data_IF_399647940690
#
_entry.id   IF_399647940690
#
_cell.length_a   1.000
_cell.length_b   1.000
_cell.length_c   1.000
_cell.angle_alpha   90.00
_cell.angle_beta   90.00
_cell.angle_gamma   90.00
#
_symmetry.space_group_name_H-M   'P 1'
#
loop_
_entity.id
_entity.type
_entity.pdbx_description
1 polymer ?
#
# COMPACT_ATOMS: atom_id res chain seq x y z
N UNK A 1 40.72 -2.70 45.43
CA UNK A 1 39.18 -3.38 44.99
C UNK A 1 38.44 -1.80 44.55
N UNK A 2 38.96 -1.05 43.65
CA UNK A 2 38.08 -0.17 42.14
C UNK A 2 37.06 -1.04 41.39
N UNK A 3 35.90 -0.68 42.17
CA UNK A 3 35.13 -1.26 40.92
C UNK A 3 34.84 -0.12 39.65
N UNK A 4 35.17 -0.56 38.84
CA UNK A 4 34.69 0.13 37.07
C UNK A 4 33.39 0.78 37.01
N UNK A 5 32.72 1.32 36.16
CA UNK A 5 31.63 2.15 36.00
C UNK A 5 31.02 1.08 34.90
N UNK A 6 29.80 0.88 35.46
CA UNK A 6 28.84 -0.12 34.51
C UNK A 6 28.74 0.92 32.61
N UNK A 7 28.33 -0.06 31.66
CA UNK A 7 28.14 1.20 30.42
C UNK A 7 26.80 1.36 30.67
N UNK A 8 26.47 2.70 30.33
CA UNK A 8 24.93 2.69 30.17
C UNK A 8 24.51 2.59 28.52
N UNK A 9 23.89 1.18 28.47
CA UNK A 9 22.95 1.40 27.33
C UNK A 9 22.03 1.98 27.28
N UNK A 10 22.67 2.61 26.31
CA UNK A 10 21.34 4.32 25.79
C UNK A 10 20.80 3.28 25.45
N UNK A 11 19.24 3.14 25.59
CA UNK A 11 17.97 2.52 25.08
C UNK A 11 18.29 3.98 23.90
N UNK A 12 18.51 3.74 22.38
CA UNK A 12 17.67 4.00 21.32
C UNK A 12 15.91 4.38 21.88
N UNK A 13 15.61 5.52 22.32
CA UNK A 13 14.37 5.80 21.95
C UNK A 13 13.92 5.68 20.32
N UNK A 14 12.80 4.78 19.92
CA UNK A 14 12.35 4.44 18.99
C UNK A 14 11.86 5.95 18.01
N UNK A 15 12.85 6.86 17.24
CA UNK A 15 12.31 7.63 16.34
C UNK A 15 11.02 7.16 15.89
N UNK A 16 9.83 8.00 15.98
CA UNK A 16 8.56 7.84 15.86
C UNK A 16 8.79 7.53 14.25
N UNK A 17 8.17 6.28 14.04
CA UNK A 17 8.87 6.18 12.36
C UNK A 17 7.54 6.41 11.46
N UNK A 18 7.83 7.59 10.91
CA UNK A 18 6.55 8.02 9.58
C UNK A 18 6.50 7.28 8.01
N UNK A 19 5.63 6.86 8.31
CA UNK A 19 5.46 6.33 6.83
C UNK A 19 4.08 6.41 6.10
N UNK A 20 4.48 5.97 4.52
CA UNK A 20 3.55 6.22 4.02
C UNK A 20 2.76 5.51 3.05
N UNK A 21 1.11 5.18 3.28
CA UNK A 21 0.32 3.81 2.47
C UNK A 21 -0.14 4.64 1.02
N UNK A 22 0.28 3.63 0.08
CA UNK A 22 -0.10 4.52 -1.40
C UNK A 22 -1.08 3.89 -1.91
N UNK A 23 -2.36 3.95 -1.84
CA UNK A 23 -3.30 3.15 -2.40
C UNK A 23 -3.41 3.56 -3.37
N UNK A 24 -3.94 2.71 -4.58
CA UNK A 24 -4.04 2.23 -6.07
C UNK A 24 -5.63 2.06 -6.30
N UNK A 25 -5.63 0.86 -6.74
CA UNK A 25 -6.97 0.13 -6.98
C UNK A 25 -8.00 -0.21 -5.70
N UNK A 26 -7.34 -0.20 -4.58
CA UNK A 26 -7.74 -0.63 -3.64
C UNK A 26 -8.57 0.19 -2.52
N UNK A 27 -9.55 0.87 -3.07
CA UNK A 27 -9.76 2.46 -2.34
C UNK A 27 -10.51 1.76 -1.03
N UNK A 28 -10.16 1.28 0.23
CA UNK A 28 -10.67 0.52 1.14
C UNK A 28 -9.86 0.50 2.27
N UNK A 29 -10.45 0.93 3.46
CA UNK A 29 -9.95 1.42 4.87
C UNK A 29 -10.28 0.34 5.56
N UNK A 30 -10.44 -0.95 4.94
CA UNK A 30 -10.65 -2.51 6.00
C UNK A 30 -10.33 -3.38 4.91
N UNK A 31 -9.71 -4.33 5.79
CA UNK A 31 -9.41 -5.71 5.37
C UNK A 31 -8.33 -5.32 4.30
N UNK A 32 -7.07 -4.63 4.51
CA UNK A 32 -6.25 -3.33 3.49
C UNK A 32 -4.88 -4.23 4.02
N UNK A 33 -3.90 -5.40 2.97
CA UNK A 33 -2.78 -5.65 3.96
C UNK A 33 -1.54 -4.76 3.99
N UNK A 34 -1.44 -3.62 3.54
CA UNK A 34 -0.51 -2.60 3.40
C UNK A 34 -0.93 -1.70 4.68
N UNK A 35 -2.00 -1.19 4.25
CA UNK A 35 -2.55 -0.20 5.71
C UNK A 35 -2.49 -0.92 7.27
N UNK A 36 -2.56 -2.16 7.20
CA UNK A 36 -2.47 -2.79 8.06
C UNK A 36 -1.32 -3.38 8.51
N UNK A 37 -0.23 -3.48 7.90
CA UNK A 37 0.79 -3.85 8.24
C UNK A 37 1.63 -2.24 8.64
N UNK A 38 1.93 -1.26 7.91
CA UNK A 38 1.75 0.35 8.13
C UNK A 38 1.58 0.49 9.61
N UNK A 39 0.17 0.46 9.64
CA UNK A 39 -0.55 0.67 11.21
C UNK A 39 0.20 -0.08 12.35
N UNK A 40 0.26 -1.75 12.46
CA UNK A 40 1.04 -2.01 13.21
C UNK A 40 1.94 -1.81 13.77
N UNK A 41 2.92 -1.78 12.67
CA UNK A 41 4.64 -1.46 13.16
C UNK A 41 5.07 0.09 12.76
N UNK A 42 3.99 0.94 12.82
CA UNK A 42 4.78 2.27 12.94
C UNK A 42 3.50 3.19 13.56
N UNK A 43 4.37 4.24 13.85
CA UNK A 43 3.70 4.81 14.83
C UNK A 43 3.06 6.11 14.57
N UNK A 44 3.39 6.77 12.70
CA UNK A 44 2.59 7.98 11.73
C UNK A 44 2.62 7.26 10.43
N UNK A 45 0.97 7.20 9.97
CA UNK A 45 0.96 6.84 8.92
C UNK A 45 0.59 7.47 8.01
N UNK A 46 0.80 7.78 7.28
CA UNK A 46 0.24 9.10 5.74
C UNK A 46 -0.53 7.80 5.42
N UNK A 47 -2.30 8.53 4.15
CA UNK A 47 -2.38 7.52 3.57
C UNK A 47 -2.49 8.71 2.15
N UNK A 48 -2.11 8.08 1.06
CA UNK A 48 -1.59 9.00 -0.15
C UNK A 48 -2.49 8.33 -1.64
N UNK A 49 -2.99 8.65 -2.90
CA UNK A 49 -3.48 8.43 -4.02
C UNK A 49 -2.96 9.19 -4.52
N UNK A 50 -2.56 8.68 -5.99
CA UNK A 50 -1.89 9.68 -6.87
C UNK A 50 -2.56 9.55 -7.99
N UNK A 51 -3.24 10.76 -9.06
CA UNK A 51 -4.20 10.61 -9.58
C UNK A 51 -2.60 10.68 -11.09
N UNK A 52 -2.61 9.15 -11.33
CA UNK A 52 -1.32 8.85 -11.98
C UNK A 52 -1.30 9.46 -13.66
N UNK A 53 -0.82 10.27 -14.21
CA UNK A 53 -0.95 10.92 -15.19
C UNK A 53 -0.67 9.79 -16.48
N UNK A 54 0.10 8.81 -16.21
CA UNK A 54 0.48 7.66 -17.47
C UNK A 54 -0.90 6.67 -17.26
N UNK A 55 -1.40 7.00 -16.23
CA UNK A 55 -3.01 5.50 -16.14
C UNK A 55 -3.93 6.92 -16.89
N UNK A 56 -4.07 7.76 -16.75
CA UNK A 56 -5.12 8.46 -17.01
C UNK A 56 -4.75 9.30 -18.60
N UNK A 57 -3.81 9.38 -18.95
CA UNK A 57 -3.98 9.83 -20.24
C UNK A 57 -4.31 8.65 -21.97
N UNK A 58 -4.63 7.35 -21.65
CA UNK A 58 -5.08 6.68 -22.03
C UNK A 58 -6.85 6.44 -22.24
N UNK A 59 -7.44 6.83 -21.50
CA UNK A 59 -8.49 7.25 -20.87
C UNK A 59 -9.07 8.68 -21.77
N UNK A 60 -7.99 9.55 -21.91
CA UNK A 60 -8.31 10.61 -22.30
C UNK A 60 -8.85 10.92 -23.61
N UNK A 61 -10.59 10.79 -24.32
CA UNK A 61 -10.56 10.80 -25.33
C UNK A 61 -11.42 9.34 -25.80
N UNK A 62 -11.42 8.32 -24.67
CA UNK A 62 -11.58 7.08 -24.93
C UNK A 62 -13.81 7.17 -24.58
N UNK A 63 -14.30 8.33 -24.61
CA UNK A 63 -15.67 8.15 -24.34
C UNK A 63 -16.34 8.13 -23.14
N UNK A 64 -17.60 8.00 -23.29
CA UNK A 64 -18.76 8.23 -22.04
C UNK A 64 -17.50 7.23 -21.06
N UNK A 65 -17.94 6.09 -21.60
CA UNK A 65 -16.84 5.00 -20.30
C UNK A 65 -15.77 5.19 -19.33
N UNK A 66 -15.22 5.99 -19.99
CA UNK A 66 -13.76 6.74 -19.03
C UNK A 66 -14.55 7.92 -18.52
N UNK A 67 -14.92 8.52 -18.47
CA UNK A 67 -15.72 9.45 -17.53
C UNK A 67 -16.52 8.82 -16.92
N UNK A 68 -16.66 7.74 -17.07
CA UNK A 68 -17.90 6.98 -15.87
C UNK A 68 -16.87 6.19 -14.93
N UNK A 69 -15.94 5.51 -15.23
CA UNK A 69 -14.88 5.52 -14.53
C UNK A 69 -13.66 6.03 -13.65
N UNK A 70 -14.03 7.12 -13.97
CA UNK A 70 -13.30 8.71 -13.30
C UNK A 70 -14.23 8.94 -12.20
N UNK A 71 -15.56 8.96 -12.69
CA UNK A 71 -16.43 9.49 -11.54
C UNK A 71 -16.56 8.33 -10.33
N UNK A 72 -16.38 7.12 -10.69
CA UNK A 72 -16.11 5.86 -9.99
C UNK A 72 -15.09 5.57 -8.97
N UNK A 73 -13.82 6.22 -9.13
CA UNK A 73 -12.85 6.07 -8.18
C UNK A 73 -13.00 7.67 -7.91
N UNK A 74 -13.64 8.73 -8.29
CA UNK A 74 -13.84 10.38 -7.60
C UNK A 74 -14.69 9.57 -6.52
N UNK A 75 -15.42 8.92 -6.65
CA UNK A 75 -16.40 8.78 -5.47
C UNK A 75 -16.41 7.44 -4.52
N UNK A 76 -14.80 6.93 -4.67
CA UNK A 76 -14.83 5.67 -3.97
C UNK A 76 -13.40 6.82 -2.91
N UNK A 77 -12.81 7.53 -3.62
CA UNK A 77 -11.38 8.09 -2.88
C UNK A 77 -12.68 9.33 -1.68
N UNK A 78 -13.41 9.85 -2.13
CA UNK A 78 -14.45 10.53 -1.42
C UNK A 78 -14.94 9.61 -0.16
N UNK A 79 -14.97 8.77 -0.35
CA UNK A 79 -15.25 7.37 0.51
C UNK A 79 -14.33 7.11 1.82
N UNK A 80 -13.22 6.80 0.83
CA UNK A 80 -11.97 6.61 1.61
C UNK A 80 -11.61 7.45 2.67
N UNK A 81 -11.33 9.04 1.82
CA UNK A 81 -10.90 9.96 2.62
C UNK A 81 -12.17 10.46 3.90
N UNK A 82 -13.41 10.02 3.42
CA UNK A 82 -14.32 10.19 5.16
C UNK A 82 -14.01 9.07 6.25
N UNK A 83 -13.73 8.12 5.85
CA UNK A 83 -13.47 7.34 6.53
C UNK A 83 -12.41 7.18 7.50
N UNK A 84 -11.22 7.71 6.49
CA UNK A 84 -10.09 8.21 7.29
C UNK A 84 -9.79 9.36 8.23
N UNK A 85 -10.85 10.17 8.08
CA UNK A 85 -11.02 11.35 8.55
C UNK A 85 -11.59 11.23 9.74
N UNK A 86 -12.81 10.30 9.71
CA UNK A 86 -13.89 9.91 11.12
C UNK A 86 -12.52 9.21 11.91
N UNK A 87 -11.66 8.81 11.44
CA UNK A 87 -10.76 8.05 12.52
C UNK A 87 -9.23 9.23 13.15
N UNK A 88 -9.38 10.44 12.12
CA UNK A 88 -8.42 10.80 13.00
C UNK A 88 -6.89 11.28 11.99
N UNK A 89 -7.54 10.51 10.77
CA UNK A 89 -6.28 10.65 9.63
C UNK A 89 -7.15 11.69 8.27
N UNK A 90 -6.75 10.80 7.19
CA UNK A 90 -7.52 11.52 5.66
C UNK A 90 -6.66 11.35 4.74
N UNK A 91 -6.58 11.29 3.43
CA UNK A 91 -6.44 11.11 2.30
C UNK A 91 -5.30 12.23 1.75
N UNK A 92 -4.05 12.12 1.32
CA UNK A 92 -3.67 12.82 0.44
C UNK A 92 -3.70 12.64 -0.97
N UNK A 93 -4.19 13.98 -1.86
CA UNK A 93 -4.89 13.38 -2.98
C UNK A 93 -3.34 14.63 -3.90
N UNK A 94 -2.97 13.55 -4.85
CA UNK A 94 -1.94 14.09 -6.44
C UNK A 94 -2.15 13.96 -7.41
N UNK A 95 -1.80 14.67 -8.06
CA UNK A 95 -1.58 14.80 -9.96
C UNK A 95 -0.96 14.50 -10.12
N UNK A 96 -0.36 13.80 -11.31
CA UNK A 96 0.92 13.42 -11.51
C UNK A 96 1.55 12.12 -12.59
N UNK A 97 2.29 11.51 -12.69
CA UNK A 97 3.14 10.80 -12.74
C UNK A 97 3.81 10.20 -11.23
N UNK A 98 2.85 8.99 -11.01
CA UNK A 98 3.33 8.45 -9.66
C UNK A 98 4.83 8.00 -9.50
N UNK A 99 5.47 7.63 -10.22
CA UNK A 99 6.94 7.88 -10.19
C UNK A 99 7.98 8.42 -9.51
N UNK A 100 7.25 9.85 -9.49
CA UNK A 100 7.81 11.12 -9.50
C UNK A 100 6.80 11.56 -8.03
N UNK A 101 6.03 11.45 -7.96
CA UNK A 101 5.01 12.38 -6.89
C UNK A 101 4.75 11.49 -5.43
N UNK A 102 5.30 9.95 -5.96
CA UNK A 102 5.52 8.77 -4.60
C UNK A 102 6.92 9.24 -3.68
N UNK A 103 7.73 9.36 -4.63
CA UNK A 103 9.32 9.78 -4.22
C UNK A 103 9.40 10.76 -3.27
N UNK A 104 8.28 12.28 -4.10
CA UNK A 104 8.23 13.71 -3.72
C UNK A 104 7.50 13.64 -2.41
N UNK A 105 6.28 12.66 -2.23
CA UNK A 105 5.95 12.92 -0.90
C UNK A 105 6.15 12.15 -0.18
N UNK A 106 6.81 11.14 -0.32
CA UNK A 106 7.60 10.30 0.85
C UNK A 106 8.73 11.14 1.52
N UNK A 107 9.89 12.20 0.52
CA UNK A 107 9.81 12.90 0.93
C UNK A 107 9.88 14.08 1.68
N UNK A 108 8.91 14.76 1.11
CA UNK A 108 7.71 15.87 2.09
C UNK A 108 7.36 15.35 3.71
N UNK A 109 7.38 13.91 3.76
CA UNK A 109 6.91 13.68 5.18
C UNK A 109 7.70 12.91 5.69
N UNK A 110 9.35 12.99 5.43
CA UNK A 110 9.59 12.26 5.76
C UNK A 110 9.82 10.39 6.31
N UNK A 111 8.86 10.22 5.51
CA UNK A 111 8.76 8.62 5.15
C UNK A 111 9.51 7.73 4.89
N UNK A 112 9.93 6.92 6.45
CA UNK A 112 10.95 6.18 6.04
C UNK A 112 10.68 4.80 4.88
N UNK A 113 9.33 4.78 4.83
CA UNK A 113 9.22 3.56 4.05
C UNK A 113 7.73 3.75 3.25
N UNK A 114 7.62 3.61 2.26
CA UNK A 114 6.34 3.55 0.93
C UNK A 114 5.59 2.24 1.49
N UNK A 115 4.51 2.15 1.94
CA UNK A 115 3.67 0.71 1.88
C UNK A 115 2.68 0.86 0.33
N UNK A 116 2.61 -0.11 -0.32
CA UNK A 116 1.63 -0.46 -1.38
C UNK A 116 0.65 -1.70 -1.17
N UNK A 117 -0.12 -2.07 -1.74
CA UNK A 117 -0.46 -3.78 -2.05
C UNK A 117 0.03 -3.51 -3.46
N UNK A 118 0.12 -5.53 -3.94
CA UNK A 118 1.00 -5.88 -4.90
C UNK A 118 0.17 -5.71 -6.20
N UNK A 119 -0.10 -5.18 -7.04
CA UNK A 119 -0.57 -4.97 -8.27
C UNK A 119 0.14 -5.74 -9.56
N UNK A 120 -0.55 -6.98 -10.24
CA UNK A 120 0.24 -7.86 -10.65
C UNK A 120 0.15 -7.60 -12.14
N UNK A 121 -0.86 -6.40 -13.11
CA UNK A 121 -0.34 -5.93 -14.24
C UNK A 121 0.75 -5.38 -14.42
N UNK A 122 1.64 -5.88 -15.83
CA UNK A 122 2.67 -5.83 -15.93
C UNK A 122 3.35 -3.88 -16.16
N UNK A 123 2.53 -3.64 -16.63
CA UNK A 123 2.95 -1.81 -16.40
C UNK A 123 2.74 -1.35 -15.23
N UNK A 124 1.89 -1.90 -14.22
CA UNK A 124 2.12 -1.42 -12.96
C UNK A 124 3.25 -2.24 -12.25
N UNK A 125 3.55 -3.23 -12.32
CA UNK A 125 5.33 -3.92 -11.96
C UNK A 125 5.87 -3.11 -12.23
N UNK A 126 6.46 -2.52 -13.35
CA UNK A 126 7.31 -2.03 -14.01
C UNK A 126 7.36 -0.45 -13.46
N UNK A 127 6.22 0.29 -13.10
CA UNK A 127 5.63 1.77 -12.17
C UNK A 127 6.14 1.10 -11.12
N UNK A 128 5.98 0.49 -10.26
CA UNK A 128 6.10 0.63 -9.19
C UNK A 128 7.45 -0.19 -8.45
N UNK A 129 8.57 -1.15 -9.88
CA UNK A 129 9.93 -1.14 -9.25
C UNK A 129 10.64 -0.04 -9.58
N UNK A 130 10.13 1.26 -10.98
CA UNK A 130 10.46 2.30 -10.56
C UNK A 130 10.80 3.27 -9.36
N UNK A 131 9.39 3.19 -8.96
CA UNK A 131 8.88 4.12 -7.33
C UNK A 131 9.73 3.30 -6.61
N UNK A 132 9.89 2.30 -5.91
CA UNK A 132 10.89 1.33 -5.40
C UNK A 132 12.20 2.01 -5.50
N UNK A 133 12.53 2.01 -6.92
CA UNK A 133 14.06 2.69 -7.05
C UNK A 133 14.83 3.78 -6.72
N UNK A 134 13.27 4.67 -6.71
CA UNK A 134 13.75 6.28 -6.64
C UNK A 134 13.58 6.30 -5.09
N UNK A 135 12.66 4.99 -4.52
CA UNK A 135 12.56 5.63 -2.85
C UNK A 135 13.75 5.14 -2.34
N UNK A 136 14.24 4.01 -2.64
CA UNK A 136 15.28 3.80 -2.44
C UNK A 136 17.01 4.84 -2.44
N UNK A 137 16.88 5.15 -3.92
CA UNK A 137 18.18 6.00 -4.09
C UNK A 137 18.35 7.86 -2.97
N UNK A 138 16.50 7.52 -2.66
CA UNK A 138 16.75 8.47 -1.62
C UNK A 138 16.39 7.94 -0.12
N UNK A 139 17.12 7.08 0.59
CA UNK A 139 17.15 6.29 1.90
C UNK A 139 15.74 5.54 2.14
N UNK A 140 14.87 5.82 1.56
CA UNK A 140 13.73 5.30 1.69
C UNK A 140 13.29 3.85 1.39
N UNK A 141 12.60 3.36 2.34
CA UNK A 141 12.20 1.86 1.75
C UNK A 141 10.78 1.66 0.76
N UNK A 142 10.89 0.72 0.39
CA UNK A 142 9.58 0.40 -0.75
C UNK A 142 9.02 -1.20 -0.05
N UNK A 143 7.88 -1.29 0.52
CA UNK A 143 6.86 -2.92 1.03
C UNK A 143 5.81 -2.97 -0.04
N UNK A 144 5.73 -3.80 -0.92
CA UNK A 144 4.66 -4.59 -1.24
C UNK A 144 4.07 -5.66 -1.00
N UNK A 145 2.81 -5.79 -0.34
CA UNK A 145 2.09 -6.59 0.02
C UNK A 145 1.19 -7.05 -0.63
N UNK A 146 0.98 -8.48 -0.32
CA UNK A 146 0.00 -9.50 -0.80
C UNK A 146 -1.51 -9.29 -0.41
N UNK A 147 -2.40 -9.01 -1.13
CA UNK A 147 -4.18 -8.45 -0.78
C UNK A 147 -4.71 -9.17 -1.84
N UNK A 148 -4.45 -8.23 -3.12
CA UNK A 148 -5.82 -8.88 -4.50
C UNK A 148 -5.79 -10.11 -4.90
N UNK A 149 -5.19 -10.89 -3.98
CA UNK A 149 -5.04 -12.53 -4.41
C UNK A 149 -5.08 -13.39 -3.13
N UNK A 150 -5.76 -14.02 -3.02
CA UNK A 150 -4.83 -15.55 -1.99
C UNK A 150 -3.67 -15.78 -1.94
N UNK A 151 -3.42 -16.29 -3.25
CA UNK A 151 -2.09 -16.76 -3.63
C UNK A 151 -1.88 -16.32 -4.68
N UNK A 152 -0.31 -16.41 -4.29
CA UNK A 152 0.37 -15.59 -5.91
C UNK A 152 0.73 -16.73 -6.49
N UNK A 153 1.63 -15.93 -7.39
CA UNK A 153 2.11 -17.18 -8.95
C UNK A 153 2.61 -18.23 -8.59
N UNK A 154 3.05 -18.52 -8.09
CA UNK A 154 4.14 -19.36 -6.94
C UNK A 154 3.73 -20.50 -6.05
N UNK A 155 2.66 -19.89 -5.47
CA UNK A 155 2.46 -20.60 -4.54
C UNK A 155 1.38 -21.51 -4.59
N UNK A 156 0.92 -22.05 -5.62
CA UNK A 156 0.16 -22.60 -6.03
C UNK A 156 0.85 -23.94 -7.06
N UNK A 157 1.83 -23.96 -7.17
CA UNK A 157 2.27 -25.36 -8.15
C UNK A 157 2.15 -26.61 -8.15
N UNK A 158 2.18 -27.10 -9.34
CA UNK A 158 2.62 -28.75 -9.18
C UNK A 158 3.33 -29.63 -8.30
N UNK A 159 3.75 -30.64 -8.80
CA UNK A 159 4.82 -31.34 -7.35
C UNK A 159 5.74 -31.34 -8.22
N UNK A 160 6.00 -31.21 -9.68
CA UNK A 160 7.26 -31.03 -10.24
C UNK A 160 7.64 -29.37 -10.12
N UNK A 161 7.14 -28.12 -9.07
CA UNK A 161 7.14 -27.16 -9.34
C UNK A 161 7.19 -25.96 -10.29
N UNK A 162 6.12 -26.55 -11.14
CA UNK A 162 5.83 -25.65 -12.59
C UNK A 162 4.25 -25.39 -12.45
N UNK A 163 3.83 -24.20 -13.04
CA UNK A 163 2.07 -23.70 -13.21
C UNK A 163 1.94 -24.71 -13.63
N UNK A 164 0.28 -24.67 -12.90
CA UNK A 164 -0.83 -25.51 -13.79
C UNK A 164 -1.40 -25.06 -15.22
N UNK A 165 -1.14 -25.25 -16.25
CA UNK A 165 -1.59 -25.59 -17.24
C UNK A 165 -3.13 -25.89 -17.79
N UNK A 166 -3.63 -26.90 -17.10
CA UNK A 166 -5.39 -27.15 -16.85
C UNK A 166 -5.17 -26.69 -15.39
N UNK A 167 -6.75 -26.03 -15.70
CA UNK A 167 -7.61 -25.93 -14.37
C UNK A 167 -8.16 -26.56 -13.11
N UNK A 168 -8.62 -27.71 -13.82
CA UNK A 168 -9.32 -28.85 -12.97
C UNK A 168 -8.19 -29.40 -11.77
N UNK A 169 -7.16 -29.58 -12.00
CA UNK A 169 -6.04 -30.09 -11.22
C UNK A 169 -5.49 -28.37 -10.05
N UNK A 170 -5.69 -27.26 -10.88
CA UNK A 170 -5.42 -26.29 -10.58
C UNK A 170 -6.48 -25.80 -9.55
N UNK A 171 -7.43 -26.21 -9.52
CA UNK A 171 -8.79 -25.81 -8.66
C UNK A 171 -8.32 -26.35 -7.57
N UNK A 172 -8.06 -27.88 -7.85
CA UNK A 172 -8.33 -28.98 -6.85
C UNK A 172 -6.85 -28.68 -5.64
N UNK A 173 -5.93 -28.63 -6.17
CA UNK A 173 -4.42 -27.80 -5.37
C UNK A 173 -4.79 -26.51 -4.67
N UNK A 174 -5.37 -25.65 -5.06
CA UNK A 174 -5.51 -24.25 -4.64
C UNK A 174 -7.01 -24.71 -3.51
N UNK A 175 -7.91 -25.51 -3.96
CA UNK A 175 -8.73 -26.03 -2.54
C UNK A 175 -7.88 -26.40 -1.71
N UNK A 176 -7.10 -27.39 -1.86
CA UNK A 176 -6.10 -28.20 -0.99
C UNK A 176 -5.65 -27.34 0.09
N UNK A 177 -5.15 -26.40 -0.40
CA UNK A 177 -4.25 -24.86 0.40
C UNK A 177 -4.64 -23.95 0.65
N UNK A 178 -6.37 -24.16 0.61
CA UNK A 178 -7.02 -22.94 1.25
C UNK A 178 -7.31 -23.50 2.61
N UNK A 179 -7.10 -22.44 3.65
CA UNK A 179 -7.70 -22.70 5.40
C UNK A 179 -8.03 -21.25 5.60
N UNK A 180 -8.33 -21.39 7.29
CA UNK A 180 -9.40 -19.91 7.24
C UNK A 180 -8.02 -18.94 7.30
N UNK A 181 -6.53 -19.44 7.80
CA UNK A 181 -5.66 -18.42 7.84
C UNK A 181 -5.80 -17.54 6.63
N UNK A 182 -5.58 -18.32 5.56
CA UNK A 182 -5.17 -17.90 3.56
C UNK A 182 -6.53 -16.76 3.82
N UNK A 183 -7.86 -16.87 4.49
CA UNK A 183 -8.82 -15.73 4.40
C UNK A 183 -9.09 -14.80 5.49
N UNK A 184 -8.24 -14.74 6.25
CA UNK A 184 -8.45 -14.22 7.84
C UNK A 184 -8.26 -12.87 7.22
N UNK A 185 -9.22 -12.02 7.79
CA UNK A 185 -8.97 -10.04 7.57
C UNK A 185 -8.26 -9.97 8.26
N UNK A 186 -7.43 -8.64 7.35
CA UNK A 186 -6.35 -8.07 8.17
C UNK A 186 -7.42 -7.03 9.28
N UNK A 187 -7.56 -6.85 10.41
CA UNK A 187 -7.71 -6.00 11.51
C UNK A 187 -7.23 -4.53 11.64
N UNK A 188 -7.24 -3.35 10.22
CA UNK A 188 -7.10 -2.31 10.31
C UNK A 188 -7.70 -1.57 11.41
N UNK A 189 -8.54 -2.02 12.11
CA UNK A 189 -9.62 -0.69 12.45
C UNK A 189 -8.90 -1.29 14.07
N UNK A 190 -8.33 -1.63 14.39
CA UNK A 190 -7.53 -1.43 15.97
C UNK A 190 -6.01 -0.93 15.78
N UNK A 191 -5.40 -0.39 14.83
CA UNK A 191 -4.49 0.79 15.01
C UNK A 191 -5.13 2.04 14.01
N UNK A 192 -6.09 2.54 14.09
CA UNK A 192 -6.76 3.92 13.16
C UNK A 192 -5.98 5.02 14.41
N UNK A 193 -5.69 4.71 15.82
CA UNK A 193 -5.07 5.91 16.30
C UNK A 193 -3.61 6.29 15.68
N UNK A 194 -3.46 5.42 14.59
CA UNK A 194 -1.79 5.69 14.03
C UNK A 194 -1.77 6.22 12.84
N UNK A 195 -3.27 6.95 12.31
CA UNK A 195 -3.29 7.48 11.42
C UNK A 195 -2.61 9.08 11.28
N UNK A 196 -2.16 9.28 10.40
CA UNK A 196 -1.46 11.00 10.39
C UNK A 196 -2.52 12.08 10.38
N UNK A 197 -2.84 13.11 11.15
CA UNK A 197 -3.94 14.08 10.61
C UNK A 197 -3.64 15.01 9.27
N UNK A 198 -4.54 14.58 8.38
CA UNK A 198 -4.12 15.27 7.07
C UNK A 198 -5.37 16.68 6.85
N UNK A 199 -4.31 17.94 6.78
CA UNK A 199 -5.50 19.08 6.64
C UNK A 199 -6.84 18.36 5.12
N UNK A 200 -8.02 19.20 5.65
CA UNK A 200 -9.19 18.90 4.77
C UNK A 200 -8.50 19.60 3.48
N UNK A 201 -8.88 19.29 2.32
CA UNK A 201 -8.88 19.60 1.08
C UNK A 201 -9.53 19.16 -0.13
N UNK A 202 -10.00 19.83 -0.70
CA UNK A 202 -10.98 19.26 -1.63
C UNK A 202 -10.13 18.53 -2.75
N UNK A 203 -10.48 16.90 -3.20
CA UNK A 203 -10.18 15.85 -4.11
C UNK A 203 -10.33 16.91 -5.76
N UNK A 204 -8.78 16.28 -6.49
CA UNK A 204 -8.70 17.02 -7.65
C UNK A 204 -9.87 16.80 -8.52
#
# INVERSE_FOLDING_TARGET
MTRGPTPHSSRLTPHASSVLVWFRRDLRAHDHAALYRALRDHDRVWCAFVFDTDVLRPLQGAGPGAARRLAFVHAALCQLDDVLRERGGGLLVRHGRAVEEIPRLAAALGAATVFANRDYAPAARDRDAEVARRLMAAGCGFVDCKDQVVFECDEVLTQAGRPFTVFTPYRRAWLKKLDAAAVAPYPVERHFDRLAPVAPAPLP
#
